data_IF_744096581472
#
_entry.id   IF_744096581472
#
_cell.length_a   1.000
_cell.length_b   1.000
_cell.length_c   1.000
_cell.angle_alpha   90.00
_cell.angle_beta   90.00
_cell.angle_gamma   90.00
#
_symmetry.space_group_name_H-M   'P 1'
#
loop_
_entity.id
_entity.type
_entity.pdbx_description
1 polymer ?
#
# COMPACT_ATOMS: atom_id res chain seq x y z
N UNK A 1 19.45 -4.05 9.30
CA UNK A 1 20.16 -4.25 8.33
C UNK A 1 20.18 -5.36 8.91
N UNK A 2 20.55 -6.54 7.72
CA UNK A 2 20.22 -8.08 7.40
C UNK A 2 21.63 -8.13 7.22
N UNK A 3 22.32 -9.02 8.21
CA UNK A 3 23.56 -9.52 8.09
C UNK A 3 23.43 -10.94 7.81
N UNK A 4 24.21 -10.93 6.52
CA UNK A 4 24.24 -12.30 5.92
C UNK A 4 25.99 -12.93 6.16
N UNK A 5 26.13 -14.17 6.24
CA UNK A 5 27.80 -14.71 6.61
C UNK A 5 27.86 -15.41 5.47
N UNK A 6 29.37 -15.45 4.94
CA UNK A 6 29.77 -15.92 4.52
C UNK A 6 30.50 -17.10 5.36
N UNK A 7 30.14 -17.86 4.55
CA UNK A 7 30.91 -19.38 5.54
C UNK A 7 31.90 -20.31 4.89
N UNK A 8 32.90 -20.88 5.46
CA UNK A 8 33.36 -21.74 4.77
C UNK A 8 32.94 -22.81 4.41
N UNK A 9 33.30 -23.20 2.93
CA UNK A 9 32.32 -24.74 2.52
C UNK A 9 33.12 -26.27 3.58
N UNK A 10 33.99 -26.01 3.68
CA UNK A 10 34.55 -26.88 4.55
C UNK A 10 35.39 -26.40 5.76
N UNK A 11 34.57 -27.03 6.93
CA UNK A 11 34.91 -26.26 8.38
C UNK A 11 36.53 -27.44 9.01
N UNK A 12 37.39 -27.86 8.18
CA UNK A 12 38.32 -28.94 8.83
C UNK A 12 39.55 -28.06 8.43
N UNK A 13 40.91 -28.48 10.09
CA UNK A 13 41.99 -27.87 9.31
C UNK A 13 42.75 -28.77 8.67
N UNK A 14 42.76 -28.12 7.89
CA UNK A 14 44.08 -28.60 6.77
C UNK A 14 45.51 -29.43 7.10
N UNK A 15 45.87 -28.87 8.51
CA UNK A 15 47.06 -29.99 8.96
C UNK A 15 46.43 -30.59 9.69
N UNK A 16 45.50 -30.96 10.35
CA UNK A 16 45.27 -31.90 12.03
C UNK A 16 44.16 -32.42 11.71
N UNK A 17 43.22 -32.01 10.43
CA UNK A 17 42.01 -32.13 10.11
C UNK A 17 40.91 -31.85 10.81
N UNK A 18 41.27 -31.62 12.62
CA UNK A 18 40.18 -31.44 13.34
C UNK A 18 39.11 -29.98 12.90
N UNK A 19 37.96 -29.73 13.66
CA UNK A 19 37.11 -29.50 12.81
C UNK A 19 37.40 -27.84 13.40
N UNK A 20 36.93 -26.82 12.58
CA UNK A 20 37.72 -25.29 13.14
C UNK A 20 36.38 -24.47 13.67
N UNK A 21 36.91 -23.74 14.67
CA UNK A 21 35.68 -22.82 14.69
C UNK A 21 35.90 -21.51 14.75
N UNK A 22 34.71 -21.19 14.94
CA UNK A 22 34.81 -19.44 14.59
C UNK A 22 34.73 -18.73 15.59
N UNK A 23 36.48 -17.80 15.26
CA UNK A 23 37.01 -17.00 16.55
C UNK A 23 36.58 -15.44 16.44
N UNK A 24 35.87 -15.45 15.53
CA UNK A 24 35.15 -13.75 15.04
C UNK A 24 34.41 -13.88 13.88
N UNK A 25 34.24 -12.31 13.27
CA UNK A 25 33.51 -11.89 11.82
C UNK A 25 34.42 -10.68 11.42
N UNK A 26 34.66 -10.37 10.33
CA UNK A 26 34.83 -9.35 9.61
C UNK A 26 34.03 -8.56 8.78
N UNK A 27 34.20 -7.79 8.84
CA UNK A 27 32.97 -7.15 7.77
C UNK A 27 33.79 -7.12 5.89
N UNK A 28 32.84 -7.42 5.15
CA UNK A 28 33.89 -7.72 3.50
C UNK A 28 33.16 -6.35 2.83
N UNK A 29 31.55 -6.85 2.67
CA UNK A 29 31.11 -5.52 1.77
C UNK A 29 29.91 -4.77 2.10
N UNK A 30 29.04 -4.28 1.63
CA UNK A 30 27.95 -3.86 1.89
C UNK A 30 26.99 -4.20 0.17
N UNK A 31 26.49 -4.68 0.15
CA UNK A 31 25.58 -5.03 -0.61
C UNK A 31 23.96 -4.29 -0.83
N UNK A 32 23.20 -3.68 -1.91
CA UNK A 32 22.22 -2.91 -1.91
C UNK A 32 21.20 -4.07 -3.14
N UNK A 33 20.45 -4.79 -1.72
CA UNK A 33 19.58 -5.84 -2.68
C UNK A 33 17.99 -5.38 -2.84
N UNK A 34 18.24 -4.91 -4.23
CA UNK A 34 16.31 -4.90 -4.68
C UNK A 34 15.44 -5.91 -4.41
N UNK A 35 14.38 -5.97 -3.84
CA UNK A 35 13.24 -6.56 -3.86
C UNK A 35 12.19 -6.37 -4.83
N UNK A 36 11.96 -6.63 -5.89
CA UNK A 36 10.74 -6.17 -7.14
C UNK A 36 9.27 -6.19 -5.99
N UNK A 37 8.58 -5.38 -6.59
CA UNK A 37 6.96 -5.74 -6.17
C UNK A 37 5.88 -6.90 -6.32
N UNK A 38 5.82 -7.25 -5.98
CA UNK A 38 4.76 -8.98 -5.51
C UNK A 38 3.48 -8.70 -5.81
N UNK A 39 2.66 -9.01 -6.39
CA UNK A 39 1.13 -9.20 -6.08
C UNK A 39 1.04 -10.27 -6.00
N UNK A 40 0.32 -10.64 -4.99
CA UNK A 40 -0.42 -11.44 -4.10
C UNK A 40 -2.39 -11.58 -4.34
N UNK A 41 -2.56 -12.80 -4.16
CA UNK A 41 -3.95 -12.65 -4.15
C UNK A 41 -4.56 -13.69 -3.15
N UNK A 42 -4.73 -12.87 -2.27
CA UNK A 42 -5.77 -13.57 -0.80
C UNK A 42 -6.69 -13.77 -0.39
N UNK A 43 -7.23 -14.93 -0.35
CA UNK A 43 -8.43 -15.69 -0.16
C UNK A 43 -9.04 -15.64 1.38
N UNK A 44 -9.64 -15.00 1.68
CA UNK A 44 -10.06 -14.99 3.36
C UNK A 44 -11.39 -16.10 3.57
N UNK A 45 -11.54 -16.63 4.23
CA UNK A 45 -12.47 -17.45 4.83
C UNK A 45 -12.90 -17.44 6.05
N UNK A 46 -14.51 -17.79 6.17
CA UNK A 46 -14.91 -17.29 7.73
C UNK A 46 -15.30 -18.26 8.17
N UNK A 47 -14.99 -19.24 9.20
CA UNK A 47 -15.00 -20.26 9.54
C UNK A 47 -16.20 -20.34 10.42
N UNK A 48 -17.73 -21.10 10.48
CA UNK A 48 -18.39 -21.37 11.03
C UNK A 48 -18.35 -22.85 12.44
N UNK A 49 -18.83 -22.10 13.51
CA UNK A 49 -18.43 -23.24 14.49
C UNK A 49 -19.62 -23.55 15.40
N UNK A 50 -20.52 -25.06 15.55
CA UNK A 50 -21.22 -25.36 15.70
C UNK A 50 -21.17 -25.87 16.81
N UNK A 51 -22.04 -25.58 17.99
CA UNK A 51 -21.90 -26.19 19.61
C UNK A 51 -22.96 -27.75 19.68
N UNK A 52 -21.57 -28.44 19.76
CA UNK A 52 -22.10 -30.18 19.99
C UNK A 52 -23.33 -30.69 20.53
N UNK A 53 -23.13 -29.66 21.90
CA UNK A 53 -23.87 -30.29 23.38
C UNK A 53 -25.16 -29.40 22.52
N UNK A 54 -25.38 -28.63 21.78
CA UNK A 54 -26.51 -27.83 21.54
C UNK A 54 -27.59 -28.35 20.42
N UNK A 55 -26.89 -28.98 19.59
CA UNK A 55 -26.91 -29.91 18.37
C UNK A 55 -27.89 -30.82 19.21
N UNK A 56 -27.34 -31.61 20.06
CA UNK A 56 -28.17 -32.34 21.01
C UNK A 56 -29.65 -32.30 21.33
N UNK A 57 -29.54 -31.01 22.03
CA UNK A 57 -31.05 -30.68 22.43
C UNK A 57 -31.59 -30.09 21.36
N UNK A 58 -31.89 -30.52 20.34
CA UNK A 58 -32.59 -29.50 19.37
C UNK A 58 -32.44 -27.53 19.17
N UNK A 59 -31.79 -27.35 19.90
CA UNK A 59 -31.20 -26.03 19.66
C UNK A 59 -29.81 -25.29 18.89
N UNK A 60 -29.85 -25.97 17.50
CA UNK A 60 -28.45 -25.51 17.18
C UNK A 60 -27.62 -24.00 17.08
N UNK A 61 -26.93 -23.55 17.73
CA UNK A 61 -26.28 -22.32 18.31
C UNK A 61 -24.68 -22.65 17.09
N UNK A 62 -25.08 -21.48 15.81
CA UNK A 62 -23.81 -21.81 15.00
C UNK A 62 -23.10 -20.42 15.65
N UNK A 63 -21.93 -20.34 15.70
CA UNK A 63 -21.31 -18.73 15.29
C UNK A 63 -20.59 -19.05 14.05
N UNK A 64 -19.89 -17.77 13.52
CA UNK A 64 -19.42 -17.88 12.30
C UNK A 64 -17.95 -16.70 13.04
N UNK A 65 -17.14 -16.96 12.46
CA UNK A 65 -15.67 -16.14 12.27
C UNK A 65 -16.08 -14.80 12.14
N UNK A 66 -15.24 -13.55 12.60
CA UNK A 66 -15.53 -12.45 12.12
C UNK A 66 -15.72 -12.19 10.66
N UNK A 67 -16.77 -11.56 10.31
CA UNK A 67 -16.63 -11.13 9.24
C UNK A 67 -15.73 -10.34 8.83
N UNK A 68 -14.48 -10.84 8.11
CA UNK A 68 -13.84 -9.80 7.35
C UNK A 68 -13.97 -8.81 6.50
N UNK A 69 -14.74 -7.59 6.91
CA UNK A 69 -15.05 -6.70 6.11
C UNK A 69 -14.27 -6.38 5.67
N UNK A 70 -13.81 -6.09 4.13
CA UNK A 70 -12.87 -5.12 3.53
C UNK A 70 -12.59 -3.52 3.93
N UNK A 71 -11.85 -3.05 4.47
CA UNK A 71 -11.47 -1.79 4.94
C UNK A 71 -11.88 -1.22 3.95
N UNK A 72 -12.05 -1.56 2.51
CA UNK A 72 -11.94 -0.45 1.29
C UNK A 72 -13.55 -1.27 0.59
N UNK A 73 -14.54 -0.46 0.71
CA UNK A 73 -15.54 -0.59 0.70
C UNK A 73 -15.70 -1.05 -1.22
N UNK A 74 -16.52 -2.45 -1.09
CA UNK A 74 -16.63 -2.95 -2.74
C UNK A 74 -15.63 -3.34 -3.57
N UNK A 75 -13.99 -3.03 -2.97
CA UNK A 75 -12.96 -2.89 -3.79
C UNK A 75 -11.83 -4.63 -3.30
N UNK A 76 -11.32 -4.78 -4.79
CA UNK A 76 -10.48 -6.38 -4.80
C UNK A 76 -9.45 -5.84 -4.24
N UNK A 77 -8.87 -4.13 -4.09
CA UNK A 77 -7.44 -3.56 -3.48
C UNK A 77 -7.63 -3.87 -2.25
N UNK A 78 -6.24 -3.99 -1.49
CA UNK A 78 -6.33 -3.83 0.10
C UNK A 78 -6.03 -2.62 -0.12
N UNK A 79 -5.74 -1.92 1.11
CA UNK A 79 -5.49 -0.48 1.21
C UNK A 79 -3.58 0.24 0.97
N UNK A 80 -2.76 -0.94 1.01
CA UNK A 80 -1.27 -1.29 0.59
C UNK A 80 -1.36 -1.05 -0.80
N UNK A 81 -2.57 -1.67 -1.60
CA UNK A 81 -2.69 -1.78 -2.75
C UNK A 81 -2.74 -0.37 -3.49
N UNK A 82 -4.28 0.17 -2.68
CA UNK A 82 -4.54 1.60 -3.76
C UNK A 82 -3.55 2.75 -3.19
N UNK A 83 -3.02 2.87 -1.71
CA UNK A 83 -1.92 3.93 -1.26
C UNK A 83 -0.85 3.93 -2.75
N UNK A 84 -0.53 2.44 -3.09
CA UNK A 84 0.76 2.24 -3.88
C UNK A 84 0.23 2.73 -5.38
N UNK A 85 -1.31 2.62 -5.59
CA UNK A 85 -1.35 3.60 -7.20
C UNK A 85 -1.37 5.02 -6.93
N UNK A 86 -1.78 5.31 -5.46
CA UNK A 86 -1.82 6.71 -5.07
C UNK A 86 -0.27 7.62 -5.42
N UNK A 87 0.47 6.99 -4.77
CA UNK A 87 1.87 7.04 -4.31
C UNK A 87 2.58 6.94 -6.09
N UNK A 88 2.35 6.75 -6.91
CA UNK A 88 2.55 6.65 -8.49
C UNK A 88 2.37 7.54 -8.90
N UNK A 89 0.68 7.53 -8.90
CA UNK A 89 0.44 9.14 -9.46
C UNK A 89 0.59 10.52 -9.53
N UNK A 90 1.15 10.03 -7.61
CA UNK A 90 1.41 11.67 -7.31
C UNK A 90 2.56 12.33 -7.12
N UNK A 91 2.89 10.93 -6.56
CA UNK A 91 4.55 11.37 -6.03
C UNK A 91 5.42 10.86 -7.37
N UNK A 92 5.36 9.93 -8.48
CA UNK A 92 6.06 9.60 -9.29
C UNK A 92 5.62 9.82 -10.71
N UNK A 93 4.24 10.80 -10.87
CA UNK A 93 3.72 11.13 -11.68
C UNK A 93 3.69 9.81 -12.37
N UNK A 94 3.44 9.13 -12.41
CA UNK A 94 2.55 7.92 -13.18
C UNK A 94 1.33 7.61 -13.89
N UNK A 95 0.91 7.83 -14.91
CA UNK A 95 -0.39 7.80 -15.43
C UNK A 95 -0.60 6.66 -15.36
N UNK A 96 -2.24 6.59 -14.96
CA UNK A 96 -2.74 5.09 -14.74
C UNK A 96 -2.87 4.51 -15.92
N UNK A 97 -2.90 5.11 -17.11
CA UNK A 97 -2.44 3.90 -18.18
C UNK A 97 -1.03 3.34 -18.42
N UNK A 98 -0.20 3.71 -17.70
CA UNK A 98 0.96 3.50 -17.70
C UNK A 98 1.49 2.29 -16.49
N UNK A 99 0.42 2.70 -15.24
CA UNK A 99 0.09 1.90 -14.18
C UNK A 99 -0.43 0.60 -14.69
N UNK A 100 -2.03 0.67 -15.57
CA UNK A 100 -2.56 -0.72 -15.97
C UNK A 100 -1.68 -1.54 -16.98
N UNK A 101 -0.44 -1.06 -17.48
CA UNK A 101 0.37 -2.22 -17.91
C UNK A 101 1.43 -3.00 -17.14
N UNK A 102 1.57 -1.81 -16.44
CA UNK A 102 2.81 -2.30 -15.28
C UNK A 102 1.97 -3.81 -14.69
N UNK A 103 1.08 -3.06 -13.83
CA UNK A 103 -0.03 -4.23 -13.45
C UNK A 103 -0.21 -5.50 -14.73
N UNK A 104 -0.40 -5.21 -15.44
CA UNK A 104 -0.38 -6.32 -16.70
C UNK A 104 0.67 -7.30 -16.40
N UNK A 105 1.79 -6.69 -16.28
CA UNK A 105 3.29 -7.69 -16.27
C UNK A 105 3.14 -8.50 -14.72
N UNK A 106 2.41 -8.17 -13.93
CA UNK A 106 2.53 -9.11 -12.67
C UNK A 106 1.13 -9.87 -12.59
N UNK A 107 0.59 -10.18 -14.07
CA UNK A 107 -0.48 -11.02 -14.38
C UNK A 107 -2.43 -10.23 -13.84
N UNK A 108 -2.35 -8.72 -13.57
CA UNK A 108 -3.35 -8.49 -13.40
C UNK A 108 -4.45 -7.57 -13.92
N UNK A 109 -5.18 -8.03 -14.75
CA UNK A 109 -5.61 -6.78 -15.09
C UNK A 109 -6.71 -5.97 -14.44
N UNK A 110 -6.13 -4.64 -14.23
CA UNK A 110 -6.68 -3.57 -13.75
C UNK A 110 -7.12 -2.39 -14.36
N UNK A 111 -8.21 -2.02 -15.05
CA UNK A 111 -8.11 -1.50 -15.79
C UNK A 111 -7.64 0.57 -14.91
N UNK A 112 -7.43 1.35 -15.74
CA UNK A 112 -7.49 3.21 -15.42
C UNK A 112 -8.61 3.05 -14.35
N UNK A 113 -9.70 3.10 -15.00
CA UNK A 113 -11.16 3.22 -14.52
C UNK A 113 -11.43 3.18 -12.91
N UNK A 114 -10.83 1.74 -12.84
CA UNK A 114 -10.83 1.16 -11.20
C UNK A 114 -9.64 1.34 -10.92
N UNK A 115 -8.52 2.21 -10.93
CA UNK A 115 -7.97 2.64 -9.85
C UNK A 115 -8.42 4.23 -9.92
N UNK A 116 -9.03 4.56 -10.66
CA UNK A 116 -9.39 6.07 -10.48
C UNK A 116 -10.56 6.28 -9.52
N UNK A 117 -11.39 5.10 -9.72
CA UNK A 117 -12.53 4.85 -8.70
C UNK A 117 -11.96 4.57 -7.15
N UNK A 118 -10.76 4.02 -7.08
CA UNK A 118 -10.25 3.42 -6.00
C UNK A 118 -10.22 5.31 -5.55
N UNK A 119 -9.09 5.72 -6.07
CA UNK A 119 -8.40 7.02 -5.35
C UNK A 119 -9.56 7.92 -5.37
N UNK A 120 -10.70 8.14 -5.92
CA UNK A 120 -12.13 8.91 -5.98
C UNK A 120 -12.44 8.54 -3.97
N UNK A 121 -12.95 7.64 -4.19
CA UNK A 121 -13.71 6.56 -3.32
C UNK A 121 -12.60 6.76 -1.78
N UNK A 122 -11.78 6.75 -2.02
CA UNK A 122 -10.92 7.11 -0.45
C UNK A 122 -10.80 8.83 -0.37
N UNK A 123 -10.61 9.52 -0.89
CA UNK A 123 -10.43 10.63 -1.39
C UNK A 123 -11.81 11.17 -0.57
N UNK A 124 -12.98 10.90 -0.87
CA UNK A 124 -13.91 11.02 0.19
C UNK A 124 -13.73 10.65 1.42
N UNK A 125 -13.92 9.53 1.29
CA UNK A 125 -14.09 8.81 3.12
C UNK A 125 -12.67 9.32 4.02
N UNK A 126 -11.45 9.35 3.36
CA UNK A 126 -10.22 9.80 4.70
C UNK A 126 -9.96 10.86 4.22
N UNK A 127 -9.35 11.56 2.87
CA UNK A 127 -8.76 12.39 2.87
C UNK A 127 -9.81 13.66 2.71
N UNK A 128 -10.65 13.66 2.95
CA UNK A 128 -11.60 15.26 2.98
C UNK A 128 -12.30 15.21 4.19
N UNK A 129 -12.37 14.19 5.26
CA UNK A 129 -12.02 14.65 6.69
C UNK A 129 -10.88 15.32 6.80
N UNK A 130 -9.74 14.38 6.59
CA UNK A 130 -8.37 15.05 6.92
C UNK A 130 -8.27 16.97 6.60
N UNK A 131 -8.47 17.09 5.19
CA UNK A 131 -8.39 18.36 5.12
C UNK A 131 -9.26 19.05 5.47
N UNK A 132 -11.23 18.83 6.17
CA UNK A 132 -11.50 19.92 6.83
C UNK A 132 -10.98 20.08 8.62
N UNK A 133 -10.21 18.90 9.02
CA UNK A 133 -9.29 19.03 10.12
C UNK A 133 -8.12 20.07 9.87
N UNK A 134 -7.48 19.95 8.73
CA UNK A 134 -5.95 20.52 8.43
C UNK A 134 -6.41 22.54 8.08
N UNK A 135 -7.80 21.90 7.57
CA UNK A 135 -8.12 23.36 6.97
C UNK A 135 -8.35 24.41 8.75
N UNK A 136 -9.50 23.61 9.48
CA UNK A 136 -9.95 24.18 10.86
C UNK A 136 -8.65 24.81 11.70
N UNK A 137 -7.99 23.95 11.80
CA UNK A 137 -6.04 24.00 12.51
C UNK A 137 -5.65 25.14 11.70
N UNK A 138 -5.10 25.46 10.35
CA UNK A 138 -5.09 26.25 9.73
C UNK A 138 -5.47 27.56 10.09
N UNK A 139 -6.72 27.65 10.02
CA UNK A 139 -7.66 29.17 10.73
C UNK A 139 -7.00 29.48 12.30
N UNK A 140 -6.71 28.59 12.83
CA UNK A 140 -6.37 28.72 14.61
C UNK A 140 -5.10 29.39 14.27
N UNK A 141 -4.42 30.07 13.38
CA UNK A 141 -3.18 30.54 13.33
C UNK A 141 -3.22 32.20 12.94
N UNK A 142 -1.99 32.57 13.49
CA UNK A 142 -2.13 34.03 13.55
C UNK A 142 -1.73 34.81 12.27
N UNK A 143 -0.78 33.52 11.66
CA UNK A 143 -0.72 33.79 9.94
C UNK A 143 -0.55 33.09 9.31
N UNK A 144 -0.72 33.10 7.98
CA UNK A 144 -1.12 31.90 6.89
C UNK A 144 -0.20 32.14 5.94
N UNK A 145 0.71 31.42 5.46
CA UNK A 145 1.52 31.29 4.08
C UNK A 145 0.64 30.88 2.96
N UNK A 146 0.35 31.11 1.93
CA UNK A 146 0.14 30.75 0.67
C UNK A 146 1.12 30.92 -0.39
N UNK A 147 1.23 29.62 -1.43
CA UNK A 147 1.86 29.27 -2.80
C UNK A 147 0.89 28.91 -3.30
N UNK A 148 1.14 29.72 -5.00
CA UNK A 148 0.33 29.39 -6.41
C UNK A 148 1.03 28.08 -6.86
N UNK A 149 0.32 27.10 -7.76
CA UNK A 149 1.09 26.38 -8.48
C UNK A 149 0.22 26.53 -9.59
N UNK A 150 0.33 26.64 -10.91
CA UNK A 150 -0.39 26.56 -12.32
C UNK A 150 -0.77 25.28 -12.50
N UNK A 151 -1.98 25.01 -12.35
CA UNK A 151 -2.88 23.41 -13.02
C UNK A 151 -3.74 23.98 -14.51
N UNK A 152 -3.83 22.80 -14.63
CA UNK A 152 -4.18 22.62 -15.91
C UNK A 152 -5.64 21.75 -15.99
N UNK A 153 -7.11 22.16 -15.99
CA UNK A 153 -8.00 21.41 -15.65
C UNK A 153 -9.20 21.76 -16.94
N UNK A 154 -8.75 20.39 -17.48
CA UNK A 154 -9.79 20.04 -18.78
C UNK A 154 -10.87 20.32 -19.41
N UNK A 155 -11.47 20.00 -18.44
CA UNK A 155 -13.36 20.27 -18.13
C UNK A 155 -13.87 20.43 -17.35
N UNK A 156 -13.74 21.86 -17.15
CA UNK A 156 -13.97 22.90 -15.92
C UNK A 156 -15.66 23.70 -16.43
N UNK A 157 -16.64 23.64 -16.27
CA UNK A 157 -17.67 24.08 -16.52
C UNK A 157 -18.14 25.64 -17.05
N UNK A 158 -18.36 25.58 -18.33
CA UNK A 158 -17.70 27.33 -18.34
C UNK A 158 -16.54 28.04 -18.62
N UNK A 159 -15.72 27.06 -18.59
CA UNK A 159 -14.28 27.69 -19.13
C UNK A 159 -13.77 27.02 -20.18
N UNK A 160 -12.32 27.75 -20.96
CA UNK A 160 -11.73 26.67 -21.58
C UNK A 160 -10.58 25.90 -21.51
N UNK A 161 -10.69 24.78 -21.93
CA UNK A 161 -9.51 23.70 -21.39
C UNK A 161 -8.07 24.72 -21.30
N UNK A 162 -7.81 25.68 -22.15
CA UNK A 162 -6.45 26.33 -22.06
C UNK A 162 -6.11 27.49 -21.16
N UNK A 163 -7.27 27.91 -20.22
CA UNK A 163 -7.33 28.78 -19.22
C UNK A 163 -6.79 28.32 -18.04
N UNK A 164 -5.90 28.73 -17.69
CA UNK A 164 -4.43 28.80 -16.63
C UNK A 164 -5.77 28.70 -15.06
N UNK A 165 -5.69 27.71 -14.08
CA UNK A 165 -5.95 27.43 -12.90
C UNK A 165 -5.03 27.38 -11.80
N UNK A 166 -5.45 27.54 -10.92
CA UNK A 166 -4.27 27.71 -9.93
C UNK A 166 -4.53 26.83 -8.55
N UNK A 167 -4.04 26.01 -8.08
CA UNK A 167 -3.66 24.93 -6.99
C UNK A 167 -3.10 25.89 -5.82
N UNK A 168 -3.67 26.16 -5.03
CA UNK A 168 -3.17 26.64 -3.42
C UNK A 168 -2.96 26.15 -2.69
N UNK A 169 -1.43 26.10 -1.89
CA UNK A 169 -1.19 25.50 -0.97
C UNK A 169 -0.90 26.47 0.31
N UNK A 170 -1.99 26.15 1.04
CA UNK A 170 -1.85 26.95 2.14
C UNK A 170 -0.58 26.45 3.88
N UNK A 171 -0.11 27.01 4.34
CA UNK A 171 0.55 26.30 5.78
C UNK A 171 0.88 27.52 6.87
#
# INVERSE_FOLDING_TARGET
MTKEYLNLEEKKCPVCGAGLVSIGEEFVRWELVFIPAQLKVVKYYSISYSCPECKRKDFPTIKKGKDGKAHMPYGMASEGTVAWVMYQKFCNSLPYYRQEKDWEQYGASITQATMANWVIRNSEAFFHPMYKYFHRKLLERDFVMANETPLQVLHEAGRRAQTKAYMWLFR
#
